data_IF_342861034505
#
_entry.id   IF_342861034505
#
_cell.length_a   1.000
_cell.length_b   1.000
_cell.length_c   1.000
_cell.angle_alpha   90.00
_cell.angle_beta   90.00
_cell.angle_gamma   90.00
#
_symmetry.space_group_name_H-M   'P 1'
#
loop_
_entity.id
_entity.type
_entity.pdbx_description
1 polymer ?
#
# COMPACT_ATOMS: atom_id res chain seq x y z
N UNK A 1 23.23 6.31 12.14
CA UNK A 1 22.15 5.40 11.48
C UNK A 1 21.28 5.68 11.27
N UNK A 2 20.05 6.66 10.52
CA UNK A 2 18.93 7.17 10.75
C UNK A 2 18.03 5.77 10.16
N UNK A 3 16.96 5.18 10.96
CA UNK A 3 16.01 4.76 10.71
C UNK A 3 14.49 5.41 10.10
N UNK A 4 13.92 4.97 9.37
CA UNK A 4 13.18 5.26 8.85
C UNK A 4 11.68 4.19 8.60
N UNK A 5 10.70 4.46 9.38
CA UNK A 5 9.75 3.96 9.55
C UNK A 5 8.66 4.40 8.77
N UNK A 6 7.65 3.09 7.53
CA UNK A 6 6.66 4.17 6.65
C UNK A 6 6.00 2.78 7.02
N UNK A 7 4.98 3.79 7.67
CA UNK A 7 3.64 3.25 8.05
C UNK A 7 2.59 2.81 7.15
N UNK A 8 1.59 2.03 6.92
CA UNK A 8 0.27 2.16 6.35
C UNK A 8 -0.99 1.14 6.88
N UNK A 9 -1.80 1.23 6.55
CA UNK A 9 -2.95 0.55 6.31
C UNK A 9 -2.59 -0.89 4.81
N UNK A 10 -2.72 -1.98 5.02
CA UNK A 10 -2.44 -2.65 4.10
C UNK A 10 -3.02 -2.34 2.68
N UNK A 11 -2.55 -2.59 1.61
CA UNK A 11 -3.10 -1.53 0.32
C UNK A 11 -3.41 0.12 0.34
N UNK A 12 -2.70 0.64 1.23
CA UNK A 12 -2.78 2.11 1.35
C UNK A 12 -1.78 2.75 0.37
N UNK A 13 -0.58 1.90 -0.38
CA UNK A 13 -0.01 1.95 -1.50
C UNK A 13 1.44 2.06 -0.98
N UNK A 14 1.90 1.31 -0.25
CA UNK A 14 3.51 0.61 0.48
C UNK A 14 4.48 0.18 -0.57
N UNK A 15 3.85 -0.26 -1.16
CA UNK A 15 4.40 -0.97 -2.01
C UNK A 15 4.80 0.35 -3.12
N UNK A 16 4.13 0.68 -3.99
CA UNK A 16 4.60 1.86 -4.89
C UNK A 16 5.18 2.93 -4.18
N UNK A 17 5.25 3.16 -2.63
CA UNK A 17 5.93 4.27 -2.18
C UNK A 17 7.96 3.32 -1.89
N UNK A 18 7.15 1.83 -1.70
CA UNK A 18 8.89 0.82 -1.52
C UNK A 18 9.67 1.22 -2.90
N UNK A 19 9.49 1.41 -3.97
CA UNK A 19 9.54 1.48 -5.16
C UNK A 19 10.18 3.00 -5.39
N UNK A 20 9.47 4.06 -5.25
CA UNK A 20 10.08 5.27 -5.10
C UNK A 20 11.43 5.55 -4.05
N UNK A 21 10.96 5.55 -2.95
CA UNK A 21 12.31 5.41 -1.84
C UNK A 21 13.47 4.71 -2.01
N UNK A 22 13.50 3.00 -2.84
CA UNK A 22 14.73 2.44 -3.67
C UNK A 22 15.27 3.65 -4.83
N UNK A 23 14.55 3.93 -5.97
CA UNK A 23 14.88 4.81 -6.68
C UNK A 23 15.44 6.10 -6.28
N UNK A 24 15.09 6.50 -5.15
CA UNK A 24 15.97 7.78 -4.89
C UNK A 24 16.87 7.25 -4.46
N UNK A 25 17.44 6.52 -3.05
CA UNK A 25 18.33 5.87 -2.59
C UNK A 25 19.47 4.77 -3.37
N UNK A 26 18.93 4.15 -4.29
CA UNK A 26 19.65 3.36 -4.65
C UNK A 26 19.65 3.18 -6.14
N UNK A 27 19.09 4.01 -6.71
CA UNK A 27 18.50 4.63 -8.60
C UNK A 27 17.61 3.39 -8.89
N UNK A 28 17.47 3.29 -9.98
CA UNK A 28 16.17 2.24 -10.90
C UNK A 28 16.25 0.49 -10.02
N UNK A 29 15.63 -0.21 -9.85
CA UNK A 29 15.54 -1.59 -9.58
C UNK A 29 15.43 -2.27 -10.65
N UNK A 30 16.00 -3.10 -10.84
CA UNK A 30 16.06 -4.42 -11.52
C UNK A 30 14.75 -5.23 -11.61
N UNK A 31 14.67 -6.08 -10.24
CA UNK A 31 13.46 -7.00 -9.88
C UNK A 31 12.77 -6.09 -8.42
N UNK A 32 11.45 -6.71 -7.75
CA UNK A 32 11.16 -6.45 -6.75
C UNK A 32 12.17 -7.27 -5.58
N UNK A 33 13.15 -7.89 -5.62
CA UNK A 33 13.50 -8.73 -4.39
C UNK A 33 14.50 -7.95 -3.80
N UNK A 34 15.38 -6.61 -4.66
CA UNK A 34 16.22 -5.91 -4.10
C UNK A 34 15.16 -4.49 -3.67
N UNK A 35 14.46 -4.19 -3.62
CA UNK A 35 13.38 -3.34 -3.35
C UNK A 35 12.99 -4.02 -2.12
N UNK A 36 12.69 -5.00 -1.41
CA UNK A 36 11.92 -6.06 -0.52
C UNK A 36 13.32 -6.20 0.39
N UNK A 37 14.82 -6.17 -0.05
CA UNK A 37 15.78 -6.78 0.69
C UNK A 37 16.23 -5.31 1.55
N UNK A 38 16.00 -3.73 1.00
CA UNK A 38 16.28 -2.19 1.12
C UNK A 38 15.42 -1.94 2.04
N UNK A 39 14.37 -2.65 1.57
CA UNK A 39 12.55 -2.29 2.67
C UNK A 39 12.26 -3.63 3.65
N UNK A 40 12.85 -3.83 4.41
CA UNK A 40 12.00 -5.06 4.83
C UNK A 40 11.18 -4.65 5.71
N UNK A 41 9.97 -6.14 6.32
CA UNK A 41 9.45 -5.67 6.98
C UNK A 41 9.37 -5.66 8.43
N UNK A 42 8.91 -4.98 9.43
CA UNK A 42 8.91 -5.32 10.69
C UNK A 42 8.96 -6.26 11.79
N UNK A 43 8.07 -7.31 11.23
CA UNK A 43 7.83 -9.03 11.63
C UNK A 43 9.13 -9.69 11.28
N UNK A 44 10.18 -9.54 10.80
CA UNK A 44 10.99 -10.31 10.61
C UNK A 44 12.39 -10.44 11.92
N UNK A 45 11.70 -11.15 12.82
CA UNK A 45 12.36 -11.16 14.61
C UNK A 45 14.16 -11.37 14.25
N UNK A 46 14.64 -11.82 13.41
CA UNK A 46 15.92 -12.74 13.11
C UNK A 46 16.62 -12.09 12.00
N UNK A 47 16.07 -10.34 11.37
CA UNK A 47 16.18 -10.11 10.26
C UNK A 47 17.93 -9.58 10.73
N UNK A 48 18.89 -9.70 9.67
CA UNK A 48 20.33 -9.63 10.16
C UNK A 48 19.90 -7.79 8.94
N UNK A 49 20.09 -6.94 9.69
CA UNK A 49 19.96 -5.68 9.20
C UNK A 49 21.50 -5.65 8.42
N UNK A 50 21.17 -5.20 6.96
CA UNK A 50 22.54 -5.06 6.20
C UNK A 50 23.37 -3.65 6.63
N UNK A 51 24.18 -3.47 6.43
CA UNK A 51 25.34 -2.58 7.26
C UNK A 51 25.39 -1.60 5.79
N UNK A 52 24.54 -0.40 6.24
CA UNK A 52 24.11 0.16 5.39
C UNK A 52 24.64 1.90 6.44
N UNK A 53 25.27 2.37 5.44
CA UNK A 53 25.95 3.73 5.69
C UNK A 53 25.19 4.77 5.66
N UNK A 54 23.87 4.85 5.37
CA UNK A 54 22.72 5.77 5.37
C UNK A 54 21.90 5.68 6.04
N UNK A 55 20.51 5.35 5.47
CA UNK A 55 19.86 5.05 6.22
C UNK A 55 18.89 3.84 5.71
N UNK A 56 18.38 3.13 6.89
CA UNK A 56 17.24 2.38 7.30
C UNK A 56 15.66 2.35 6.82
N UNK A 57 15.22 1.97 5.59
CA UNK A 57 13.73 2.03 5.72
C UNK A 57 13.22 0.87 6.26
N UNK A 58 12.19 0.87 6.86
CA UNK A 58 11.27 -0.69 7.56
C UNK A 58 9.83 -0.56 7.08
N UNK A 59 9.15 -0.98 6.59
CA UNK A 59 8.17 -1.34 6.16
C UNK A 59 6.95 -1.96 7.33
N UNK A 60 6.08 -1.19 8.03
CA UNK A 60 4.97 -1.69 8.74
C UNK A 60 3.46 -1.49 8.17
N UNK A 61 3.13 -2.72 8.56
CA UNK A 61 1.70 -2.67 8.69
C UNK A 61 1.02 -2.73 10.31
N UNK A 62 1.91 -3.33 10.72
CA UNK A 62 1.24 -3.17 12.45
C UNK A 62 0.55 -2.22 13.23
N UNK A 63 -0.58 -2.63 14.04
CA UNK A 63 -1.01 -0.97 15.13
C UNK A 63 0.04 -0.64 15.82
N UNK A 64 0.77 0.70 15.94
CA UNK A 64 1.39 0.34 16.12
C UNK A 64 1.42 0.36 18.46
N UNK A 65 2.33 -0.23 18.69
CA UNK A 65 3.02 -0.71 20.12
C UNK A 65 3.94 -0.32 20.93
N UNK A 66 4.24 -0.16 22.01
CA UNK A 66 5.50 -0.03 22.35
C UNK A 66 6.61 -0.88 22.51
N UNK A 67 5.94 -2.43 22.30
CA UNK A 67 6.69 -3.69 22.28
C UNK A 67 7.24 -4.14 20.54
N UNK A 68 7.25 -3.06 19.62
CA UNK A 68 7.46 -3.61 18.43
C UNK A 68 9.55 -3.27 18.53
N UNK A 69 9.63 -4.34 18.26
CA UNK A 69 11.32 -4.06 19.12
C UNK A 69 11.83 -3.36 17.97
N UNK A 70 11.53 -2.87 16.82
CA UNK A 70 12.26 -2.51 16.13
C UNK A 70 12.16 -0.56 15.56
N UNK A 71 10.87 -0.06 16.26
CA UNK A 71 10.55 1.47 16.61
C UNK A 71 11.21 1.97 17.91
N UNK A 72 12.28 2.57 17.63
CA UNK A 72 12.70 3.53 18.32
C UNK A 72 12.08 4.88 18.26
N UNK A 73 12.15 6.01 19.87
CA UNK A 73 11.29 7.09 19.93
C UNK A 73 11.87 7.97 18.86
N UNK A 74 13.53 7.71 18.39
CA UNK A 74 14.07 8.70 17.54
C UNK A 74 14.02 8.21 16.04
N UNK A 75 13.08 7.22 15.88
CA UNK A 75 12.88 6.74 14.38
C UNK A 75 12.19 8.03 13.79
N UNK A 76 12.82 7.82 12.11
CA UNK A 76 11.51 9.03 11.41
C UNK A 76 10.11 8.31 10.79
N UNK A 77 9.68 8.98 11.40
CA UNK A 77 7.87 8.13 10.93
C UNK A 77 7.13 8.57 9.81
N UNK A 78 7.03 7.80 8.57
CA UNK A 78 6.21 8.52 7.41
C UNK A 78 4.68 7.65 7.42
N UNK A 79 3.73 8.16 7.36
CA UNK A 79 1.86 7.95 7.38
C UNK A 79 1.62 7.53 6.28
N UNK A 80 1.79 6.59 5.42
CA UNK A 80 0.88 6.78 4.02
C UNK A 80 -0.26 5.74 4.38
N UNK A 81 -1.63 6.97 4.25
CA UNK A 81 -2.94 6.44 4.44
C UNK A 81 -3.93 6.70 3.03
N UNK A 82 -4.90 6.22 2.86
CA UNK A 82 -6.06 6.36 1.74
C UNK A 82 -7.21 5.91 1.91
N UNK A 83 -8.11 6.60 0.92
CA UNK A 83 -9.73 6.10 1.65
C UNK A 83 -9.94 4.40 1.98
N UNK A 84 -10.75 4.37 3.21
CA UNK A 84 -10.59 2.97 3.51
C UNK A 84 -11.38 2.53 2.19
N UNK A 85 -12.61 2.82 1.92
CA UNK A 85 -13.00 2.72 0.31
C UNK A 85 -12.32 1.64 -0.80
N UNK A 86 -11.35 2.69 -1.32
CA UNK A 86 -10.31 2.20 -2.05
C UNK A 86 -9.46 0.85 -1.76
N UNK A 87 -9.03 1.18 -0.15
CA UNK A 87 -8.40 -0.17 0.44
C UNK A 87 -9.13 -1.26 0.29
N UNK A 88 -10.08 -1.55 1.05
CA UNK A 88 -11.25 -2.36 0.89
C UNK A 88 -11.36 -3.13 -0.57
N UNK A 89 -11.54 -2.53 -1.60
CA UNK A 89 -12.18 -3.13 -2.73
C UNK A 89 -10.15 -3.10 -3.59
N UNK A 90 -8.97 -2.61 -3.11
CA UNK A 90 -7.72 -2.94 -3.50
C UNK A 90 -7.54 -4.71 -2.55
N UNK A 91 -8.20 -4.79 -1.62
CA UNK A 91 -7.59 -5.66 -0.81
C UNK A 91 -8.40 -7.00 -1.40
N UNK A 92 -9.51 -6.88 -1.87
CA UNK A 92 -10.46 -7.59 -2.57
C UNK A 92 -9.44 -8.03 -3.92
N UNK A 93 -8.96 -7.15 -5.22
CA UNK A 93 -8.21 -7.71 -5.81
C UNK A 93 -7.31 -8.48 -5.72
N UNK A 94 -6.34 -7.93 -4.54
CA UNK A 94 -5.27 -8.41 -4.19
C UNK A 94 -5.30 -10.20 -3.39
N UNK A 95 -6.74 -10.69 -2.67
CA UNK A 95 -6.97 -11.82 -2.80
C UNK A 95 -7.37 -12.32 -3.94
N UNK A 96 -7.67 -12.25 -5.00
CA UNK A 96 -7.91 -12.85 -5.92
C UNK A 96 -6.61 -13.24 -6.99
N UNK A 97 -5.53 -12.17 -6.56
CA UNK A 97 -4.21 -12.91 -7.28
C UNK A 97 -3.56 -13.74 -6.47
N UNK A 98 -3.44 -13.62 -5.02
CA UNK A 98 -3.54 -14.65 -4.28
C UNK A 98 -3.94 -16.35 -3.99
N UNK A 99 -5.26 -16.37 -4.52
CA UNK A 99 -5.69 -17.76 -4.88
C UNK A 99 -6.66 -17.20 -3.14
N UNK A 100 -6.45 -16.56 -2.47
CA UNK A 100 -7.41 -16.44 -1.73
C UNK A 100 -9.32 -16.16 -1.99
N UNK A 101 -9.46 -15.67 -2.91
CA UNK A 101 -10.82 -15.65 -3.24
C UNK A 101 -10.62 -15.58 -4.44
N UNK A 102 -11.99 -17.07 -4.42
CA UNK A 102 -12.42 -17.61 -6.20
C UNK A 102 -13.81 -16.70 -6.14
N UNK A 103 -13.72 -16.33 -7.00
CA UNK A 103 -15.20 -15.87 -7.41
C UNK A 103 -16.66 -16.34 -7.18
N UNK A 104 -16.91 -16.19 -6.21
CA UNK A 104 -18.38 -16.36 -5.63
C UNK A 104 -19.11 -15.03 -4.92
N UNK A 105 -20.44 -15.21 -5.50
CA UNK A 105 -20.67 -13.75 -4.68
C UNK A 105 -20.86 -13.76 -3.29
N UNK A 106 -20.83 -14.95 -2.22
CA UNK A 106 -21.09 -15.27 -0.79
C UNK A 106 -19.13 -15.50 -0.55
N UNK A 107 -18.51 -15.50 -1.27
CA UNK A 107 -17.23 -15.24 -0.42
C UNK A 107 -16.83 -13.49 -0.88
N UNK A 108 -16.90 -12.91 -1.83
CA UNK A 108 -17.07 -11.72 -1.44
C UNK A 108 -17.69 -11.13 -0.30
N UNK A 109 -18.65 -11.34 0.30
CA UNK A 109 -19.33 -11.48 1.96
C UNK A 109 -18.40 -11.10 2.95
N UNK A 110 -18.03 -12.95 2.59
CA UNK A 110 -17.12 -12.88 3.69
C UNK A 110 -15.60 -12.24 3.92
N UNK A 111 -14.74 -11.77 3.27
CA UNK A 111 -13.76 -10.81 3.03
C UNK A 111 -13.99 -9.25 2.64
N UNK A 112 -15.41 -8.77 2.87
CA UNK A 112 -16.08 -7.46 3.32
C UNK A 112 -16.54 -7.53 5.01
N UNK A 113 -16.85 -8.57 5.06
CA UNK A 113 -17.70 -8.50 6.65
C UNK A 113 -16.59 -8.12 7.51
N UNK A 114 -15.43 -9.44 7.56
CA UNK A 114 -14.05 -8.76 8.28
C UNK A 114 -13.52 -7.59 8.68
N UNK A 115 -13.69 -6.78 6.98
CA UNK A 115 -13.30 -5.54 7.10
C UNK A 115 -14.14 -4.42 7.70
N UNK A 116 -15.13 -4.59 7.54
CA UNK A 116 -16.70 -3.76 8.34
C UNK A 116 -16.29 -3.81 9.93
N UNK A 117 -16.35 -4.83 10.26
CA UNK A 117 -16.53 -5.67 11.89
C UNK A 117 -14.96 -5.83 12.63
N UNK A 118 -13.87 -4.95 12.35
CA UNK A 118 -12.63 -4.90 12.73
C UNK A 118 -12.39 -3.46 12.94
N UNK A 119 -11.85 -3.08 13.96
CA UNK A 119 -11.08 -1.67 13.54
C UNK A 119 -9.89 -1.17 13.37
N UNK A 120 -9.18 -2.07 12.27
CA UNK A 120 -7.75 -2.17 11.81
C UNK A 120 -7.25 -0.71 11.34
N UNK A 121 -8.34 -0.62 10.28
CA UNK A 121 -8.05 1.19 9.77
C UNK A 121 -8.18 1.46 10.67
N UNK A 122 -9.05 2.24 11.79
CA UNK A 122 -8.97 3.27 12.91
C UNK A 122 -7.84 3.12 13.96
N UNK A 123 -7.80 1.76 13.95
CA UNK A 123 -6.53 2.21 15.32
C UNK A 123 -5.35 1.71 14.78
N UNK A 124 -4.83 1.51 13.65
CA UNK A 124 -4.10 1.92 12.99
C UNK A 124 -3.21 3.36 12.58
N UNK A 125 -4.83 4.22 12.48
CA UNK A 125 -4.18 5.39 11.56
C UNK A 125 -4.32 6.05 13.60
N UNK A 126 -5.33 5.91 14.46
CA UNK A 126 -4.82 6.09 16.12
C UNK A 126 -3.85 6.04 16.47
N UNK A 127 -2.90 4.53 16.35
CA UNK A 127 -2.08 4.49 17.17
C UNK A 127 -1.01 4.98 16.58
N UNK A 128 -0.69 5.23 15.39
CA UNK A 128 0.69 6.14 14.64
C UNK A 128 0.23 7.78 14.66
N UNK A 129 -0.94 8.77 14.20
CA UNK A 129 -1.33 9.42 13.54
C UNK A 129 -0.26 11.06 14.77
N UNK A 130 0.07 10.41 16.08
CA UNK A 130 0.71 11.49 17.02
C UNK A 130 2.59 11.44 16.93
N UNK A 131 2.45 10.03 16.36
CA UNK A 131 4.34 10.11 16.21
C UNK A 131 4.92 10.36 14.99
N UNK A 132 4.21 9.97 13.61
CA UNK A 132 4.75 10.57 12.43
C UNK A 132 4.93 12.05 12.25
N UNK A 133 6.11 11.88 11.59
CA UNK A 133 6.61 13.15 11.15
C UNK A 133 5.89 13.44 9.91
N UNK A 134 5.81 13.01 9.04
CA UNK A 134 5.24 13.27 7.79
C UNK A 134 3.78 12.49 7.22
N UNK A 135 2.65 12.94 7.20
CA UNK A 135 1.43 12.11 6.46
C UNK A 135 1.52 12.27 4.98
N UNK A 136 0.78 11.47 4.66
CA UNK A 136 1.15 11.18 2.68
C UNK A 136 0.04 10.80 2.06
N UNK A 137 -1.12 11.33 1.62
CA UNK A 137 -2.10 11.02 0.93
C UNK A 137 -1.63 10.03 -0.09
N UNK A 138 -2.51 9.01 -0.44
CA UNK A 138 -2.20 8.28 -1.73
C UNK A 138 -2.19 8.95 -2.52
N UNK A 139 -3.68 9.34 -2.77
CA UNK A 139 -3.96 10.89 -3.64
C UNK A 139 -3.12 11.33 -4.27
N UNK A 140 -2.51 12.49 -3.27
CA UNK A 140 -1.66 13.32 -3.77
C UNK A 140 -0.86 13.02 -3.94
N UNK A 141 0.04 11.45 -3.92
CA UNK A 141 1.25 10.92 -4.72
C UNK A 141 0.76 10.21 -6.19
N UNK A 142 -0.44 10.14 -6.45
CA UNK A 142 -0.94 10.15 -7.83
C UNK A 142 -0.97 11.12 -8.59
N UNK A 143 -1.67 12.50 -8.10
CA UNK A 143 -1.70 13.42 -8.55
C UNK A 143 -0.53 14.21 -8.59
N UNK A 144 -0.05 14.03 -7.78
CA UNK A 144 1.74 15.00 -8.21
C UNK A 144 2.74 14.19 -7.35
N UNK A 145 3.24 13.54 -7.91
CA UNK A 145 4.48 12.61 -7.30
C UNK A 145 5.97 13.23 -7.11
N UNK A 146 5.98 14.14 -7.82
CA UNK A 146 7.11 14.96 -7.82
C UNK A 146 6.84 16.26 -6.76
N UNK A 147 6.06 16.84 -6.19
CA UNK A 147 5.64 17.71 -5.21
C UNK A 147 5.58 16.38 -4.00
N UNK A 148 4.92 15.21 -4.03
CA UNK A 148 5.27 14.32 -2.77
C UNK A 148 6.44 14.16 -2.69
N UNK A 149 7.63 13.46 -3.46
CA UNK A 149 8.80 13.34 -3.02
C UNK A 149 9.58 14.42 -2.73
N UNK A 150 9.49 15.70 -3.16
CA UNK A 150 10.24 16.74 -2.85
C UNK A 150 9.81 17.59 -1.27
N UNK A 151 8.60 17.03 -0.55
CA UNK A 151 8.27 16.95 0.41
C UNK A 151 8.51 16.14 0.96
N UNK A 152 9.06 14.54 0.95
CA UNK A 152 9.33 13.64 2.13
C UNK A 152 10.88 13.66 1.87
N UNK A 153 11.71 14.76 0.96
CA UNK A 153 13.32 15.33 0.85
C UNK A 153 13.40 16.26 1.94
N UNK A 154 12.49 17.44 1.70
CA UNK A 154 12.31 18.25 2.82
C UNK A 154 12.27 18.28 4.10
N UNK A 155 11.32 17.55 4.78
CA UNK A 155 10.95 16.67 6.04
C UNK A 155 11.51 16.14 6.67
N UNK A 156 11.92 15.44 5.89
CA UNK A 156 12.93 14.07 6.10
C UNK A 156 14.36 14.30 6.39
N UNK A 157 14.66 15.26 5.49
CA UNK A 157 16.51 15.84 5.64
C UNK A 157 17.04 14.87 4.51
N UNK A 158 16.35 14.41 3.62
CA UNK A 158 17.15 13.56 2.98
C UNK A 158 18.05 13.93 1.93
N UNK A 159 18.25 15.09 1.73
CA UNK A 159 19.21 15.66 0.67
C UNK A 159 19.72 14.56 -1.15
N UNK A 160 18.25 14.30 -1.12
CA UNK A 160 17.80 13.97 -3.01
C UNK A 160 18.27 15.04 -3.61
N UNK A 161 19.39 14.67 -4.65
CA UNK A 161 19.32 15.89 -5.88
C UNK A 161 18.15 15.98 -6.61
N UNK A 162 17.39 16.44 -7.50
CA UNK A 162 17.13 16.12 -8.80
C UNK A 162 17.22 14.96 -9.52
N UNK A 163 18.21 14.22 -9.60
CA UNK A 163 18.50 13.07 -10.48
C UNK A 163 17.78 11.90 -9.51
N UNK A 164 18.33 11.92 -7.90
CA UNK A 164 17.64 11.00 -7.11
C UNK A 164 16.20 10.97 -7.37
N UNK A 165 15.17 11.98 -7.03
CA UNK A 165 13.77 11.91 -7.65
C UNK A 165 13.93 11.74 -9.03
N UNK A 166 14.20 12.14 -9.59
CA UNK A 166 13.90 11.12 -11.31
C UNK A 166 13.94 9.92 -11.20
N UNK A 167 15.15 9.25 -10.53
CA UNK A 167 14.81 7.82 -10.10
C UNK A 167 14.04 7.52 -9.38
N UNK A 168 13.83 8.06 -8.74
CA UNK A 168 12.71 7.59 -7.64
C UNK A 168 11.09 7.26 -8.64
N UNK A 169 10.94 8.69 -9.38
CA UNK A 169 9.92 8.75 -10.45
C UNK A 169 10.19 7.26 -11.12
N UNK A 170 11.06 7.47 -12.06
CA UNK A 170 11.32 6.03 -12.99
C UNK A 170 10.48 4.79 -12.61
N UNK A 171 11.53 4.97 -11.03
CA UNK A 171 11.24 3.40 -10.06
C UNK A 171 10.07 3.02 -10.29
N UNK A 172 9.51 4.13 -9.37
CA UNK A 172 7.64 3.76 -9.26
C UNK A 172 6.68 4.29 -10.44
N UNK A 173 7.17 4.15 -11.49
CA UNK A 173 6.43 4.13 -13.07
C UNK A 173 5.22 2.75 -13.17
N UNK A 174 4.37 3.37 -12.99
CA UNK A 174 3.17 2.24 -12.88
C UNK A 174 3.93 1.07 -14.35
N UNK A 175 3.55 1.29 -15.43
CA UNK A 175 4.49 0.42 -16.48
C UNK A 175 5.80 -0.23 -16.27
N UNK A 176 6.68 0.57 -15.90
CA UNK A 176 7.90 0.14 -15.10
C UNK A 176 7.94 -1.13 -14.03
N UNK A 177 6.85 -1.14 -13.02
CA UNK A 177 6.61 -2.12 -12.53
C UNK A 177 5.97 -3.12 -12.51
N UNK A 178 5.04 -2.81 -13.70
CA UNK A 178 4.32 -4.19 -14.65
C UNK A 178 5.38 -4.72 -15.26
N UNK A 179 6.31 -4.03 -16.04
CA UNK A 179 7.52 -4.83 -16.45
C UNK A 179 8.11 -6.24 -15.84
N UNK A 180 8.48 -5.35 -14.48
CA UNK A 180 9.03 -6.03 -13.93
C UNK A 180 8.12 -7.39 -13.18
N UNK A 181 7.31 -7.24 -12.91
CA UNK A 181 6.01 -8.10 -12.34
C UNK A 181 6.11 -9.02 -13.56
N UNK A 182 5.92 -9.35 -14.67
CA UNK A 182 5.74 -9.69 -16.04
C UNK A 182 6.95 -10.59 -16.28
N UNK A 183 8.69 -9.92 -16.04
CA UNK A 183 9.58 -10.43 -16.02
C UNK A 183 9.96 -11.90 -14.75
N UNK A 184 9.47 -11.36 -13.67
CA UNK A 184 9.40 -12.32 -12.71
C UNK A 184 8.96 -13.30 -12.74
N UNK A 185 7.81 -13.06 -13.15
CA UNK A 185 6.64 -14.17 -13.21
C UNK A 185 6.93 -15.10 -14.34
N UNK A 186 7.22 -14.51 -15.74
CA UNK A 186 7.37 -15.67 -16.97
C UNK A 186 8.83 -16.20 -16.57
N UNK A 187 9.80 -15.55 -15.79
CA UNK A 187 10.89 -16.51 -15.85
C UNK A 187 11.61 -16.67 -14.30
N UNK A 188 9.96 -17.26 -13.43
CA UNK A 188 10.03 -17.94 -12.15
C UNK A 188 11.63 -17.03 -11.47
N UNK A 189 11.42 -15.56 -11.49
CA UNK A 189 12.73 -15.35 -10.60
C UNK A 189 12.00 -14.91 -9.18
N UNK A 190 12.82 -15.25 -8.13
CA UNK A 190 11.89 -15.48 -7.00
C UNK A 190 12.26 -13.48 -6.48
N UNK A 191 11.28 -13.15 -5.67
CA UNK A 191 10.88 -11.68 -6.10
C UNK A 191 9.06 -11.65 -5.39
N UNK A 192 8.90 -10.34 -4.84
CA UNK A 192 7.61 -9.76 -4.61
C UNK A 192 6.30 -10.11 -5.52
N UNK A 193 6.70 -9.82 -6.45
CA UNK A 193 5.72 -10.37 -7.46
C UNK A 193 5.05 -12.26 -8.01
N UNK A 194 6.19 -12.70 -7.92
CA UNK A 194 6.59 -13.80 -8.07
C UNK A 194 5.85 -14.78 -7.32
N UNK A 195 6.43 -14.58 -6.03
CA UNK A 195 6.01 -15.15 -4.49
C UNK A 195 4.33 -14.84 -4.85
N UNK A 196 4.03 -14.03 -4.79
CA UNK A 196 2.03 -13.57 -4.83
C UNK A 196 1.30 -14.90 -5.65
N UNK A 197 2.37 -15.49 -6.61
CA UNK A 197 1.36 -16.06 -7.64
C UNK A 197 2.14 -17.78 -7.67
N UNK A 198 2.97 -18.01 -6.87
CA UNK A 198 3.02 -19.46 -6.12
C UNK A 198 1.92 -19.91 -6.10
N UNK A 199 1.23 -19.24 -5.42
CA UNK A 199 0.57 -19.61 -4.47
C UNK A 199 -0.93 -21.04 -5.01
N UNK A 200 -0.81 -20.00 -6.44
CA UNK A 200 -1.78 -20.73 -7.36
C UNK A 200 -1.93 -20.26 -8.78
N UNK A 201 -1.00 -21.04 -9.75
CA UNK A 201 -0.89 -20.62 -11.27
C UNK A 201 -2.16 -20.58 -12.12
N UNK A 202 -2.94 -21.52 -11.54
CA UNK A 202 -3.88 -21.81 -12.61
C UNK A 202 -5.52 -20.44 -12.27
N UNK A 203 -5.42 -20.17 -11.14
CA UNK A 203 -6.50 -18.91 -10.39
C UNK A 203 -6.43 -17.96 -11.27
N UNK A 204 -4.93 -17.32 -11.57
CA UNK A 204 -5.12 -16.03 -11.39
C UNK A 204 -4.31 -15.28 -13.00
N UNK A 205 -4.59 -16.00 -14.16
CA UNK A 205 -5.10 -15.96 -15.66
C UNK A 205 -5.28 -14.49 -15.71
N UNK A 206 -4.74 -13.55 -16.03
CA UNK A 206 -5.00 -12.36 -16.06
C UNK A 206 -4.86 -11.08 -15.20
N UNK A 207 -4.83 -11.35 -13.80
CA UNK A 207 -4.83 -10.68 -12.38
C UNK A 207 -3.64 -9.96 -12.79
N UNK A 208 -3.32 -8.91 -12.06
CA UNK A 208 -2.17 -7.84 -12.17
C UNK A 208 -1.75 -7.45 -10.51
N UNK A 209 -1.17 -7.81 -9.79
CA UNK A 209 -0.83 -6.97 -8.79
C UNK A 209 -0.52 -5.52 -8.60
N UNK A 210 0.47 -4.98 -9.68
CA UNK A 210 0.19 -3.60 -10.09
C UNK A 210 -0.45 -3.03 -10.96
N UNK A 211 -1.66 -2.06 -10.55
CA UNK A 211 -2.71 -2.02 -11.12
C UNK A 211 -3.90 -3.03 -11.10
N UNK A 212 -4.28 -3.83 -10.30
CA UNK A 212 -5.33 -4.56 -10.59
C UNK A 212 -6.96 -4.43 -10.28
N UNK A 213 -7.91 -4.99 -11.43
CA UNK A 213 -8.88 -4.04 -11.44
C UNK A 213 -9.72 -4.33 -10.20
N UNK A 214 -10.82 -3.37 -10.00
CA UNK A 214 -12.01 -3.44 -9.61
C UNK A 214 -12.66 -3.89 -10.45
N UNK A 215 -14.16 -4.54 -9.61
CA UNK A 215 -15.23 -5.38 -10.62
C UNK A 215 -16.75 -4.88 -9.56
N UNK A 216 -17.34 -4.86 -11.03
CA UNK A 216 -18.80 -4.37 -10.76
C UNK A 216 -19.62 -5.32 -9.75
N UNK A 217 -19.30 -6.24 -9.84
CA UNK A 217 -20.19 -7.40 -8.93
C UNK A 217 -19.77 -7.43 -7.36
N UNK A 218 -18.17 -6.67 -7.03
CA UNK A 218 -17.67 -6.57 -6.06
C UNK A 218 -18.62 -5.03 -5.44
N UNK A 219 -18.81 -4.23 -6.18
CA UNK A 219 -19.32 -3.19 -5.96
C UNK A 219 -20.84 -3.48 -5.66
N UNK A 220 -21.68 -4.48 -6.74
CA UNK A 220 -22.88 -4.64 -6.15
C UNK A 220 -23.43 -5.63 -4.62
N UNK A 221 -22.37 -6.29 -4.30
CA UNK A 221 -22.51 -6.90 -3.61
C UNK A 221 -22.03 -5.90 -2.14
N UNK A 222 -21.28 -4.79 -2.07
CA UNK A 222 -21.05 -3.60 -1.04
C UNK A 222 -22.44 -3.25 -1.07
N UNK A 223 -22.63 -2.44 -2.03
CA UNK A 223 -23.79 -1.67 -1.74
C UNK A 223 -24.98 -2.37 -1.89
N UNK A 224 -25.30 -3.62 -1.64
CA UNK A 224 -26.41 -4.29 -1.14
C UNK A 224 -26.72 -4.52 -0.01
N UNK A 225 -25.49 -4.63 1.07
CA UNK A 225 -25.07 -5.41 1.78
C UNK A 225 -24.13 -4.88 3.07
N UNK A 226 -23.56 -3.91 2.85
CA UNK A 226 -22.04 -3.25 3.20
C UNK A 226 -22.44 -1.33 3.56
N UNK A 227 -23.15 -0.91 2.52
CA UNK A 227 -22.95 0.32 2.51
C UNK A 227 -23.37 1.17 3.77
N UNK A 228 -24.07 0.79 4.45
CA UNK A 228 -24.42 1.54 5.24
C UNK A 228 -23.64 1.19 7.03
N UNK A 229 -23.43 0.41 6.67
CA UNK A 229 -22.53 -0.24 8.24
C UNK A 229 -21.14 0.18 7.87
N UNK A 230 -20.52 0.39 6.50
CA UNK A 230 -19.33 1.13 6.33
C UNK A 230 -19.30 2.91 6.82
N UNK A 231 -20.51 3.20 6.19
CA UNK A 231 -20.39 4.48 6.24
C UNK A 231 -20.55 4.96 7.70
N UNK A 232 -21.64 4.35 8.45
CA UNK A 232 -21.51 4.44 9.95
C UNK A 232 -20.23 4.61 10.71
N UNK A 233 -19.23 3.25 10.11
CA UNK A 233 -17.89 3.12 10.82
C UNK A 233 -17.05 4.34 10.17
N UNK A 234 -17.19 4.50 9.26
CA UNK A 234 -15.84 5.25 8.23
C UNK A 234 -15.63 6.56 8.01
N UNK A 235 -17.30 7.03 8.57
CA UNK A 235 -17.44 8.43 7.18
C UNK A 235 -16.78 9.84 8.59
N UNK A 236 -16.71 9.04 10.54
CA UNK A 236 -16.06 10.29 10.74
C UNK A 236 -14.20 10.09 10.55
N UNK A 237 -13.74 9.04 10.25
CA UNK A 237 -12.21 9.22 10.31
C UNK A 237 -11.80 9.47 8.83
N UNK A 238 -12.53 9.41 8.21
CA UNK A 238 -12.78 9.59 6.46
C UNK A 238 -12.59 11.08 6.26
N UNK A 239 -13.84 11.78 6.99
CA UNK A 239 -13.51 13.05 7.16
C UNK A 239 -12.30 13.94 7.83
N UNK A 240 -11.89 13.22 8.69
CA UNK A 240 -10.67 13.79 9.40
C UNK A 240 -9.21 13.80 8.35
N UNK A 241 -9.57 11.93 7.79
CA UNK A 241 -8.32 12.91 6.41
C UNK A 241 -8.77 13.36 5.57
N UNK A 242 -9.83 14.05 5.44
CA UNK A 242 -10.55 14.49 3.73
C UNK A 242 -10.71 14.15 2.78
N UNK A 243 -11.84 12.95 3.41
CA UNK A 243 -12.04 12.34 2.39
C UNK A 243 -13.87 12.04 2.79
N UNK A 244 -14.45 12.52 1.64
CA UNK A 244 -16.36 12.23 1.17
C UNK A 244 -16.76 10.99 0.62
N UNK A 245 -16.42 10.32 1.70
CA UNK A 245 -17.15 8.53 1.30
C UNK A 245 -18.25 8.67 0.57
N UNK A 246 -19.37 9.35 1.07
CA UNK A 246 -20.07 9.47 -0.17
C UNK A 246 -20.08 9.53 -1.81
N UNK A 247 -19.25 10.80 -1.54
CA UNK A 247 -18.88 11.63 -2.99
C UNK A 247 -17.97 9.98 -3.72
N UNK A 248 -17.39 9.44 -2.98
CA UNK A 248 -16.35 8.47 -3.51
C UNK A 248 -17.19 7.15 -3.97
N UNK A 249 -18.20 6.69 -3.58
CA UNK A 249 -19.29 5.63 -3.43
C UNK A 249 -19.95 6.21 -4.85
N UNK A 250 -20.60 7.52 -4.91
CA UNK A 250 -21.28 7.47 -5.85
C UNK A 250 -20.44 7.88 -7.10
N UNK A 251 -19.45 8.35 -7.17
CA UNK A 251 -17.99 8.06 -8.32
C UNK A 251 -18.06 6.47 -9.05
N UNK A 252 -18.01 6.14 -7.99
CA UNK A 252 -18.01 4.67 -8.32
C UNK A 252 -19.05 3.98 -8.81
N UNK A 253 -20.34 4.56 -8.45
CA UNK A 253 -22.08 3.82 -9.08
C UNK A 253 -21.87 4.74 -10.05
N UNK A 254 -21.51 5.55 -10.46
CA UNK A 254 -21.51 5.93 -12.30
C UNK A 254 -20.86 5.23 -13.13
N UNK A 255 -19.56 5.49 -12.38
CA UNK A 255 -18.73 4.34 -13.42
C UNK A 255 -18.84 3.17 -13.94
N UNK A 256 -19.85 2.97 -13.18
CA UNK A 256 -19.95 1.32 -13.62
C UNK A 256 -21.70 0.95 -14.27
N UNK A 257 -22.38 2.33 -14.12
CA UNK A 257 -24.13 2.70 -14.24
C UNK A 257 -24.55 2.09 -13.67
N UNK A 258 -24.35 1.66 -12.09
CA UNK A 258 -25.38 1.15 -11.15
C UNK A 258 -26.31 2.19 -10.70
N UNK A 259 -26.41 3.81 -11.33
CA UNK A 259 -27.45 4.80 -10.72
C UNK A 259 -28.36 4.65 -11.55
#
# INVERSE_FOLDING_TARGET
MTRIVVTSVIKAGATWFRFLMYGAERGIPTNSLDVEKFYPYDNKDNYIWPDIDKRLFVKSHAIYCRDIPIIKDNDGVILIYRNPFDIMFSRLSHQRINGQLIYKPHNVKSHISPWIERNYYIDHYNSWKDRVKLMIKYEDMVKDIHGTLNKVNDTMNFNWSSKDIDNAIKAGNKEYMQNIEEHEIKNRIDGMFYELKKADPFINRGERFVGGRRRKEDLEVFLKYYQDDFLQKYSTIAEELGYDLHSIIDKWKKIYSLL
#
